data_IF_911664080527
#
_entry.id   IF_911664080527
#
_cell.length_a   1.000
_cell.length_b   1.000
_cell.length_c   1.000
_cell.angle_alpha   90.00
_cell.angle_beta   90.00
_cell.angle_gamma   90.00
#
_symmetry.space_group_name_H-M   'P 1'
#
loop_
_entity.id
_entity.type
_entity.pdbx_description
1 polymer ?
#
# COMPACT_ATOMS: atom_id res chain seq x y z
N UNK A 1 11.88 1.41 -14.26
CA UNK A 1 10.43 0.67 -13.62
C UNK A 1 9.50 1.56 -14.07
N UNK A 2 8.35 1.05 -13.92
CA UNK A 2 7.14 1.94 -14.07
C UNK A 2 7.25 2.64 -12.82
N UNK A 3 6.66 4.23 -13.50
CA UNK A 3 6.94 4.91 -12.34
C UNK A 3 5.86 4.58 -11.33
N UNK A 4 5.06 4.43 -11.85
CA UNK A 4 3.82 3.92 -10.34
C UNK A 4 3.85 2.36 -10.66
N UNK A 5 3.09 1.71 -9.43
CA UNK A 5 2.72 0.31 -9.56
C UNK A 5 1.46 0.24 -8.69
N UNK A 6 0.49 -0.60 -9.08
CA UNK A 6 -0.27 -0.83 -8.08
C UNK A 6 -0.20 -2.54 -7.52
N UNK A 7 -0.11 -2.29 -6.58
CA UNK A 7 0.12 -3.51 -5.20
C UNK A 7 -1.18 -4.42 -4.58
N UNK A 8 -1.47 -5.55 -4.28
CA UNK A 8 -2.31 -5.97 -3.17
C UNK A 8 -2.03 -5.63 -2.11
N UNK A 9 -2.95 -4.38 -1.10
CA UNK A 9 -2.74 -4.51 -0.23
C UNK A 9 -3.05 -5.83 0.89
N UNK A 10 -2.10 -6.21 1.82
CA UNK A 10 -1.92 -7.28 2.46
C UNK A 10 -2.21 -6.77 4.24
N UNK A 11 -1.97 -5.40 4.47
CA UNK A 11 -1.96 -5.46 6.23
C UNK A 11 -1.60 -3.96 6.14
N UNK A 12 -1.13 -3.41 7.64
CA UNK A 12 -0.81 -2.61 7.60
C UNK A 12 0.33 -2.57 8.85
N UNK A 13 1.57 -2.11 8.71
CA UNK A 13 2.72 -2.41 10.28
C UNK A 13 2.12 -1.65 10.96
N UNK A 14 2.92 -1.61 12.21
CA UNK A 14 2.61 -1.16 13.21
C UNK A 14 2.98 0.29 13.44
N UNK A 15 4.14 0.16 11.85
CA UNK A 15 4.45 2.16 12.09
C UNK A 15 3.61 3.06 11.41
N UNK A 16 2.59 2.23 11.48
CA UNK A 16 1.68 2.94 9.91
C UNK A 16 2.06 2.69 8.22
N UNK A 17 2.94 1.76 8.13
CA UNK A 17 3.75 1.29 6.79
C UNK A 17 2.67 0.20 6.06
N UNK A 18 2.39 0.69 4.65
CA UNK A 18 1.30 -0.15 4.07
C UNK A 18 2.35 -1.53 3.35
N UNK A 19 1.64 -2.81 4.14
CA UNK A 19 2.30 -3.76 4.00
C UNK A 19 1.47 -4.05 2.11
N UNK A 20 2.02 -4.75 0.86
CA UNK A 20 1.70 -4.73 0.11
C UNK A 20 2.33 -5.99 -0.48
N UNK A 21 1.10 -6.90 -1.50
CA UNK A 21 2.07 -8.75 -1.98
C UNK A 21 1.95 -7.71 -3.59
N UNK A 22 3.15 -8.40 -3.62
CA UNK A 22 3.41 -7.72 -5.66
C UNK A 22 2.40 -9.43 -6.43
N UNK A 23 2.88 -8.84 -7.76
CA UNK A 23 2.02 -9.93 -8.56
C UNK A 23 2.94 -11.41 -8.58
N UNK A 24 4.04 -11.04 -8.36
CA UNK A 24 5.51 -12.12 -8.36
C UNK A 24 5.05 -12.81 -6.80
N UNK A 25 4.12 -12.55 -6.16
CA UNK A 25 4.38 -13.33 -4.55
C UNK A 25 4.93 -12.52 -3.40
N UNK A 26 5.72 -11.78 -4.15
CA UNK A 26 6.59 -11.27 -2.80
C UNK A 26 6.06 -10.22 -1.99
N UNK A 27 5.99 -9.75 -0.45
CA UNK A 27 5.65 -8.64 0.23
C UNK A 27 7.01 -7.57 0.52
N UNK A 28 6.08 -6.62 0.23
CA UNK A 28 7.01 -5.16 0.56
C UNK A 28 6.18 -4.55 1.69
N UNK A 29 7.06 -3.96 2.72
CA UNK A 29 6.58 -2.38 3.14
C UNK A 29 6.90 -1.23 2.83
N UNK A 30 5.69 -0.39 2.13
CA UNK A 30 6.02 0.63 1.71
C UNK A 30 5.07 1.81 2.55
N UNK A 31 5.93 2.90 2.44
CA UNK A 31 5.79 4.23 3.67
C UNK A 31 3.90 4.60 2.91
N UNK A 32 3.70 5.07 3.93
CA UNK A 32 2.71 6.00 3.66
C UNK A 32 2.61 7.51 3.24
N UNK A 33 2.49 7.93 2.43
CA UNK A 33 1.97 9.39 1.95
C UNK A 33 1.32 9.80 3.02
N UNK A 34 2.32 11.69 3.66
CA UNK A 34 1.53 11.82 4.65
C UNK A 34 0.28 12.60 4.80
N UNK A 35 -0.78 12.78 3.16
CA UNK A 35 -1.49 13.30 2.58
C UNK A 35 -2.76 12.28 3.34
N UNK A 36 -2.71 10.68 2.98
CA UNK A 36 -3.19 9.56 2.92
C UNK A 36 -3.49 8.98 3.93
N UNK A 37 -4.66 9.57 4.50
CA UNK A 37 -6.23 8.75 5.52
C UNK A 37 -6.43 7.40 5.08
N UNK A 38 -5.34 6.34 5.61
CA UNK A 38 -5.47 5.06 5.15
C UNK A 38 -5.17 4.43 6.69
N UNK A 39 -5.83 3.64 7.27
CA UNK A 39 -5.55 3.27 8.77
C UNK A 39 -6.06 1.46 8.75
N UNK A 40 -6.20 1.10 10.20
CA UNK A 40 -6.34 -0.31 10.36
C UNK A 40 -8.01 -0.26 10.21
N UNK A 41 -8.51 0.59 10.28
CA UNK A 41 -10.23 0.31 10.43
C UNK A 41 -10.35 0.31 9.03
N UNK A 42 -9.96 1.04 8.05
CA UNK A 42 -10.45 1.24 6.59
C UNK A 42 -10.12 -0.52 6.07
N UNK A 43 -9.02 -1.07 6.46
CA UNK A 43 -8.64 -2.61 6.03
C UNK A 43 -9.98 -3.31 6.53
N UNK A 44 -10.79 -3.26 7.45
CA UNK A 44 -11.97 -3.70 8.18
C UNK A 44 -13.32 -3.69 7.80
N UNK A 45 -13.47 -2.67 6.90
CA UNK A 45 -14.27 -1.82 6.68
C UNK A 45 -15.35 -2.72 5.70
N UNK A 46 -14.81 -3.47 5.38
CA UNK A 46 -14.43 -4.58 4.09
C UNK A 46 -14.24 -5.22 3.60
N UNK A 47 -14.34 -6.74 4.12
CA UNK A 47 -12.93 -7.92 4.33
C UNK A 47 -13.25 -8.59 3.44
N UNK A 48 -14.03 -8.51 2.44
CA UNK A 48 -14.33 -9.20 1.01
C UNK A 48 -13.65 -8.67 -0.44
N UNK A 49 -13.53 -7.04 -0.10
CA UNK A 49 -12.88 -6.59 -0.83
C UNK A 49 -11.41 -6.38 -1.17
N UNK A 50 -10.64 -6.85 -1.95
CA UNK A 50 -9.51 -6.48 -2.56
C UNK A 50 -9.29 -5.19 -2.32
N UNK A 51 -8.07 -4.37 -1.37
CA UNK A 51 -7.60 -2.97 -1.52
C UNK A 51 -6.02 -3.34 -2.55
N UNK A 52 -5.96 -2.25 -3.22
CA UNK A 52 -4.87 -2.29 -4.28
C UNK A 52 -4.46 -0.53 -3.63
N UNK A 53 -3.14 -0.56 -3.40
CA UNK A 53 -2.16 0.78 -3.38
C UNK A 53 -1.34 0.54 -4.74
N UNK A 54 -1.60 2.34 -4.95
CA UNK A 54 -0.36 2.88 -6.08
C UNK A 54 0.75 3.62 -5.14
N UNK A 55 1.71 2.80 -5.57
CA UNK A 55 3.13 3.06 -5.22
C UNK A 55 4.02 4.09 -6.84
N UNK A 56 4.60 4.81 -5.84
CA UNK A 56 5.36 5.94 -6.03
C UNK A 56 7.15 5.08 -5.91
N UNK A 57 7.36 4.45 -7.56
CA UNK A 57 9.14 4.27 -7.43
C UNK A 57 10.05 4.93 -7.38
N UNK A 58 9.83 6.04 -7.77
CA UNK A 58 10.78 7.47 -8.31
C UNK A 58 11.42 7.73 -6.78
N UNK A 59 9.87 7.55 -5.74
CA UNK A 59 10.63 8.02 -4.69
C UNK A 59 11.49 6.98 -3.47
N UNK A 60 12.61 7.34 -2.48
CA UNK A 60 13.11 6.75 -1.67
C UNK A 60 13.26 7.25 -0.07
N UNK A 61 12.51 6.15 0.55
CA UNK A 61 11.55 4.94 0.56
C UNK A 61 10.96 5.07 -0.86
N UNK A 62 9.92 4.32 -1.30
CA UNK A 62 8.64 3.92 -1.79
C UNK A 62 7.51 4.19 -0.86
N UNK A 63 6.50 4.78 -2.33
CA UNK A 63 5.93 5.80 -1.05
C UNK A 63 4.60 5.14 -1.76
N UNK A 64 2.92 4.84 -0.49
CA UNK A 64 2.08 4.72 -1.29
C UNK A 64 1.43 5.95 -1.27
N UNK A 65 0.87 6.75 -2.92
CA UNK A 65 0.30 7.88 -2.92
C UNK A 65 -1.20 7.80 -3.13
N UNK A 66 -2.12 6.50 -3.29
CA UNK A 66 -3.10 6.68 -3.52
C UNK A 66 -3.81 4.81 -2.82
N UNK A 67 -4.80 4.70 -2.47
CA UNK A 67 -5.46 3.28 -2.13
C UNK A 67 -7.12 3.04 -2.80
N UNK A 68 -7.59 2.30 -4.09
CA UNK A 68 -8.72 1.39 -4.63
C UNK A 68 -9.03 0.50 -4.04
#
# INVERSE_FOLDING_TARGET
MAKEINQLIIGISREGDIIVKSARGRMYSVKKAADLKFGCEDLLKDTEKELYATIDTESQPWECIAIE
#
